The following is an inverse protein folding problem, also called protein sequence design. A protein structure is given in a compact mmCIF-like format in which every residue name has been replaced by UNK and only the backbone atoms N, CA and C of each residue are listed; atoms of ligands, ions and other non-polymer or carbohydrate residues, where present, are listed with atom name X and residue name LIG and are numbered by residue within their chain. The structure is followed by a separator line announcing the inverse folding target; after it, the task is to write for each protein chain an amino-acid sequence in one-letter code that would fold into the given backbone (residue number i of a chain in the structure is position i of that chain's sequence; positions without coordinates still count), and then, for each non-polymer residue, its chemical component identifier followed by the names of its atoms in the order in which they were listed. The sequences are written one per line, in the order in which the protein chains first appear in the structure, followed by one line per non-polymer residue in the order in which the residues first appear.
data_IF_497427732993
#
_entry.id   IF_497427732993
#
_cell.length_a   1.000
_cell.length_b   1.000
_cell.length_c   1.000
_cell.angle_alpha   90.00
_cell.angle_beta   90.00
_cell.angle_gamma   90.00
#
_symmetry.space_group_name_H-M   'P 1'
#
loop_
_entity.id
_entity.type
_entity.pdbx_description
1 polymer ?
#
# COMPACT_ATOMS: atom_id res chain seq x y z
N UNK A 1 -54.15 39.41 -65.48
CA UNK A 1 -53.25 39.62 -64.12
C UNK A 1 -53.55 38.26 -63.38
N UNK A 2 -52.96 37.53 -63.25
CA UNK A 2 -53.05 36.48 -62.46
C UNK A 2 -51.66 36.31 -61.02
N UNK A 3 -52.32 36.68 -60.02
CA UNK A 3 -51.54 37.15 -58.89
C UNK A 3 -50.81 35.52 -58.38
N UNK A 4 -49.43 36.27 -57.82
CA UNK A 4 -48.20 35.11 -57.35
C UNK A 4 -48.99 34.88 -56.01
N UNK A 5 -49.07 33.44 -55.61
CA UNK A 5 -48.94 32.89 -54.07
C UNK A 5 -48.11 33.34 -53.50
N UNK A 6 -47.46 33.77 -52.44
CA UNK A 6 -46.45 34.03 -51.29
C UNK A 6 -46.50 32.41 -50.78
N UNK A 7 -45.41 32.02 -50.23
CA UNK A 7 -45.67 30.89 -49.74
C UNK A 7 -45.25 31.58 -48.76
N UNK A 8 -45.46 30.78 -47.45
CA UNK A 8 -45.41 31.35 -46.03
C UNK A 8 -44.59 30.23 -45.61
N UNK A 9 -43.08 30.09 -45.01
CA UNK A 9 -42.71 28.86 -44.33
C UNK A 9 -43.52 28.44 -43.00
N UNK A 10 -43.55 27.41 -42.50
CA UNK A 10 -44.15 27.32 -41.42
C UNK A 10 -43.43 27.58 -40.39
N UNK A 11 -43.83 28.24 -39.16
CA UNK A 11 -42.64 28.61 -38.05
C UNK A 11 -42.90 27.23 -37.60
N UNK A 12 -41.21 26.84 -37.00
CA UNK A 12 -41.05 25.64 -36.50
C UNK A 12 -41.63 25.57 -35.42
N UNK A 13 -42.59 25.23 -35.20
CA UNK A 13 -43.55 24.33 -33.69
C UNK A 13 -41.96 23.33 -33.50
N UNK A 14 -41.77 24.44 -32.09
CA UNK A 14 -40.80 23.22 -31.53
C UNK A 14 -41.37 22.02 -31.25
N UNK A 15 -41.06 21.07 -31.36
CA UNK A 15 -41.77 19.78 -31.09
C UNK A 15 -41.82 19.21 -29.66
N UNK A 16 -43.16 19.91 -28.84
CA UNK A 16 -42.95 20.07 -27.35
C UNK A 16 -42.31 18.20 -27.01
N UNK A 17 -42.90 17.38 -27.84
CA UNK A 17 -42.63 15.74 -27.48
C UNK A 17 -40.84 15.69 -27.40
N UNK A 18 -40.46 16.28 -28.30
CA UNK A 18 -38.74 15.98 -28.87
C UNK A 18 -38.51 16.70 -27.19
N UNK A 19 -38.39 17.82 -26.95
CA UNK A 19 -37.94 18.76 -26.48
C UNK A 19 -38.07 17.93 -24.61
N UNK A 20 -39.59 17.57 -24.52
CA UNK A 20 -39.50 16.71 -23.01
C UNK A 20 -38.97 15.17 -23.11
N UNK A 21 -38.31 14.64 -24.23
CA UNK A 21 -37.49 13.56 -24.53
C UNK A 21 -36.41 14.14 -24.28
N UNK A 22 -35.77 15.05 -24.23
CA UNK A 22 -33.89 15.85 -24.72
C UNK A 22 -34.16 15.75 -22.96
N UNK A 23 -35.18 16.62 -22.23
CA UNK A 23 -34.95 16.70 -20.56
C UNK A 23 -35.05 15.19 -19.48
N UNK A 24 -35.84 14.22 -20.30
CA UNK A 24 -35.76 12.70 -19.68
C UNK A 24 -34.30 12.07 -19.95
N UNK A 25 -33.60 12.09 -20.92
CA UNK A 25 -32.25 11.95 -21.41
C UNK A 25 -31.57 12.39 -20.39
N UNK A 26 -31.65 13.67 -20.37
CA UNK A 26 -30.08 14.57 -19.64
C UNK A 26 -30.34 14.39 -18.11
N UNK A 27 -31.57 13.77 -17.16
CA UNK A 27 -31.46 13.68 -16.12
C UNK A 27 -30.83 12.70 -15.55
N UNK A 28 -31.26 11.15 -16.34
CA UNK A 28 -30.14 9.83 -15.80
C UNK A 28 -28.28 10.40 -16.24
N UNK A 29 -28.41 10.66 -17.07
CA UNK A 29 -26.83 11.11 -17.27
C UNK A 29 -26.14 11.98 -16.62
N UNK A 30 -26.82 13.10 -16.47
CA UNK A 30 -26.33 14.18 -14.84
C UNK A 30 -26.59 12.99 -13.88
N UNK A 31 -27.73 12.36 -13.39
CA UNK A 31 -26.72 11.72 -12.30
C UNK A 31 -25.83 10.68 -12.02
N UNK A 32 -25.69 9.65 -12.94
CA UNK A 32 -24.68 8.83 -13.81
C UNK A 32 -23.45 9.58 -13.47
N UNK A 33 -23.77 10.49 -14.09
CA UNK A 33 -21.87 11.66 -13.76
C UNK A 33 -21.93 11.97 -12.36
N UNK A 34 -22.88 12.72 -11.39
CA UNK A 34 -22.64 12.50 -10.32
C UNK A 34 -21.90 11.59 -9.55
N UNK A 35 -22.84 10.41 -9.22
CA UNK A 35 -22.35 9.31 -8.73
C UNK A 35 -20.99 8.84 -8.91
N UNK A 36 -20.54 9.65 -10.21
CA UNK A 36 -18.74 9.05 -10.23
C UNK A 36 -17.85 10.25 -9.35
N UNK A 37 -18.73 11.56 -9.32
CA UNK A 37 -18.00 12.56 -8.18
C UNK A 37 -17.90 12.44 -6.73
N UNK A 38 -17.33 10.84 -6.51
CA UNK A 38 -17.32 10.62 -5.33
C UNK A 38 -15.40 10.19 -5.13
N UNK A 39 -14.88 11.60 -5.66
CA UNK A 39 -13.64 11.95 -5.35
C UNK A 39 -12.95 11.75 -3.47
N UNK A 40 -11.85 10.62 -3.86
CA UNK A 40 -11.70 10.42 -2.55
C UNK A 40 -10.49 11.64 -2.08
N UNK A 41 -10.26 12.56 -1.11
CA UNK A 41 -9.39 12.97 -0.20
C UNK A 41 -8.40 12.23 -0.42
N UNK A 42 -7.00 12.27 -1.68
CA UNK A 42 -5.90 11.96 -1.65
C UNK A 42 -4.71 13.09 -1.05
N UNK A 43 -3.93 12.72 0.47
CA UNK A 43 -3.06 13.37 0.87
C UNK A 43 -1.75 13.29 0.27
N UNK A 44 -1.36 14.32 -0.06
CA UNK A 44 -0.20 14.29 -0.95
C UNK A 44 1.37 13.87 -0.15
N UNK A 45 2.22 13.87 -0.50
CA UNK A 45 3.64 13.79 -0.52
C UNK A 45 4.52 12.80 -0.18
N UNK A 46 5.61 12.64 -1.35
CA UNK A 46 6.85 13.20 -2.10
C UNK A 46 7.70 12.26 -2.99
N UNK A 47 8.08 12.41 -3.59
CA UNK A 47 8.65 11.36 -4.89
C UNK A 47 10.22 10.73 -4.54
N UNK A 48 10.55 9.61 -4.75
CA UNK A 48 11.75 9.09 -4.97
C UNK A 48 12.08 8.49 -6.05
N UNK A 49 12.75 8.95 -6.85
CA UNK A 49 13.26 9.30 -8.53
C UNK A 49 13.27 7.77 -9.23
N UNK A 50 12.54 7.65 -9.89
CA UNK A 50 12.74 6.78 -11.05
C UNK A 50 11.33 5.79 -11.33
N UNK A 51 10.83 6.20 -12.73
CA UNK A 51 9.23 5.77 -13.33
C UNK A 51 8.23 6.66 -13.03
N UNK A 52 7.70 7.58 -13.59
CA UNK A 52 6.39 7.85 -13.84
C UNK A 52 5.55 6.46 -14.21
N UNK A 53 4.62 6.45 -13.42
CA UNK A 53 3.60 5.42 -13.69
C UNK A 53 2.63 6.30 -14.08
N UNK A 54 1.46 6.72 -15.55
CA UNK A 54 0.92 7.94 -15.28
C UNK A 54 -0.91 6.99 -15.02
N UNK A 55 -0.47 6.27 -13.86
CA UNK A 55 -1.49 5.36 -13.55
C UNK A 55 -1.94 5.58 -11.93
N UNK A 56 -3.00 6.91 -11.28
CA UNK A 56 -2.88 6.95 -10.01
C UNK A 56 -3.43 5.33 -8.92
N UNK A 57 -3.40 4.42 -9.51
CA UNK A 57 -3.78 3.26 -9.21
C UNK A 57 -2.58 2.27 -8.86
N UNK A 58 -1.66 2.70 -9.93
CA UNK A 58 0.23 2.13 -9.70
C UNK A 58 0.66 2.74 -8.21
N UNK A 59 0.36 4.20 -8.48
CA UNK A 59 1.25 4.52 -7.13
C UNK A 59 0.75 3.98 -5.57
N UNK A 60 -0.29 3.33 -5.22
CA UNK A 60 -0.74 2.32 -4.55
C UNK A 60 -0.51 0.60 -4.53
N UNK A 61 0.21 0.72 -5.47
CA UNK A 61 0.49 -0.74 -5.75
C UNK A 61 2.37 -0.95 -5.24
N UNK A 62 2.30 -0.30 -4.34
CA UNK A 62 4.09 0.14 -3.69
C UNK A 62 4.15 -1.08 -3.05
N UNK A 63 4.78 -2.03 -3.08
CA UNK A 63 5.55 -3.12 -2.24
C UNK A 63 6.51 -3.06 -1.23
N UNK A 64 6.24 -2.46 0.11
CA UNK A 64 7.08 -2.35 0.97
C UNK A 64 7.66 -3.35 2.33
N UNK A 65 8.65 -3.34 2.65
CA UNK A 65 9.16 -4.02 4.06
C UNK A 65 9.82 -3.00 4.61
N UNK A 66 8.32 -3.17 5.85
CA UNK A 66 9.68 -1.91 7.20
C UNK A 66 10.21 -2.85 7.70
N UNK A 67 11.21 -2.39 8.46
CA UNK A 67 12.29 -3.23 8.90
C UNK A 67 12.27 -2.37 10.24
N UNK A 68 12.17 -3.12 11.76
CA UNK A 68 11.79 -2.67 12.86
C UNK A 68 12.78 -3.80 13.41
N UNK A 69 12.95 -3.07 14.87
CA UNK A 69 13.78 -4.54 16.02
C UNK A 69 13.04 -5.22 16.17
N UNK A 70 11.84 -5.19 16.29
CA UNK A 70 10.70 -6.30 16.18
C UNK A 70 10.89 -7.55 15.04
N UNK A 71 11.56 -6.73 13.94
CA UNK A 71 11.47 -8.15 13.08
C UNK A 71 10.91 -6.77 11.34
N UNK A 72 10.34 -7.75 10.26
CA UNK A 72 9.73 -7.59 9.41
C UNK A 72 8.00 -7.60 9.27
N UNK A 73 7.79 -6.45 8.80
CA UNK A 73 6.40 -6.23 8.22
C UNK A 73 6.43 -5.92 6.05
N UNK A 74 5.64 -6.93 5.75
CA UNK A 74 5.28 -6.93 4.29
C UNK A 74 4.35 -6.22 4.52
N UNK A 75 3.94 -4.91 3.50
CA UNK A 75 3.16 -4.30 3.17
C UNK A 75 2.57 -4.13 1.80
N UNK A 76 1.46 -4.46 1.29
CA UNK A 76 0.76 -4.00 -0.01
C UNK A 76 -0.54 -4.37 -0.41
N UNK A 77 -0.81 -3.88 -1.10
CA UNK A 77 -1.00 -2.08 -0.96
C UNK A 77 0.07 -0.97 -0.04
N UNK A 78 0.74 -0.26 -0.39
CA UNK A 78 1.42 1.08 0.58
C UNK A 78 0.88 1.06 2.11
N UNK A 79 1.16 0.64 2.69
CA UNK A 79 0.02 0.81 4.45
C UNK A 79 -0.20 -0.32 4.74
N UNK A 80 -0.72 -1.10 3.67
CA UNK A 80 -1.72 -2.69 4.03
C UNK A 80 -0.89 -4.10 4.28
N UNK A 81 -1.07 -3.97 5.76
CA UNK A 81 -0.23 -5.38 5.90
C UNK A 81 -0.64 -6.31 5.53
N UNK A 82 0.42 -7.09 5.34
CA UNK A 82 0.20 -8.51 4.29
C UNK A 82 1.09 -9.62 4.83
N UNK A 83 1.90 -9.09 5.69
CA UNK A 83 2.93 -10.40 6.60
C UNK A 83 3.70 -9.73 7.33
N UNK A 84 3.87 -10.64 8.80
CA UNK A 84 4.64 -9.71 9.67
C UNK A 84 5.55 -11.19 10.30
N UNK A 85 6.72 -10.69 10.41
CA UNK A 85 7.70 -11.58 10.26
C UNK A 85 8.49 -11.11 11.63
N UNK A 86 8.32 -11.90 12.75
CA UNK A 86 8.90 -11.40 14.25
C UNK A 86 10.39 -11.83 14.41
N UNK A 87 11.09 -10.57 15.18
CA UNK A 87 12.45 -11.30 15.23
C UNK A 87 12.74 -11.87 16.67
N UNK A 88 13.39 -13.32 15.69
CA UNK A 88 13.79 -14.54 17.24
C UNK A 88 15.06 -14.47 17.84
N UNK A 89 14.85 -15.07 18.62
CA UNK A 89 16.14 -15.10 19.45
C UNK A 89 17.93 -15.38 18.50
N UNK A 90 17.68 -16.16 17.45
CA UNK A 90 18.44 -16.08 16.28
C UNK A 90 18.40 -15.19 15.78
N UNK A 91 17.83 -14.15 15.63
CA UNK A 91 17.91 -12.74 14.96
C UNK A 91 16.65 -12.60 13.67
N UNK A 92 16.97 -11.95 12.93
CA UNK A 92 16.08 -11.64 11.61
C UNK A 92 15.82 -12.62 10.76
N UNK A 93 14.48 -13.34 10.62
CA UNK A 93 14.01 -14.19 9.80
C UNK A 93 14.43 -14.12 8.12
N UNK A 94 15.90 -13.53 7.84
CA UNK A 94 15.59 -13.79 6.11
C UNK A 94 15.12 -15.07 5.17
N UNK A 95 15.28 -15.85 5.85
CA UNK A 95 14.59 -17.65 5.02
C UNK A 95 13.61 -17.42 5.04
N UNK A 96 12.63 -17.18 6.07
CA UNK A 96 11.01 -16.99 5.77
C UNK A 96 10.57 -15.46 4.70
N UNK A 97 11.37 -14.84 4.82
CA UNK A 97 10.88 -13.65 4.04
C UNK A 97 11.34 -13.97 2.60
N UNK A 98 12.78 -14.30 2.17
CA UNK A 98 12.70 -15.06 0.88
C UNK A 98 11.51 -15.83 0.33
N UNK A 99 11.23 -16.92 1.35
CA UNK A 99 10.74 -17.90 0.56
C UNK A 99 9.13 -17.09 0.47
N UNK A 100 8.76 -16.26 1.06
CA UNK A 100 7.39 -15.51 1.31
C UNK A 100 7.55 -14.86 -0.18
N UNK A 101 8.89 -13.92 -0.38
CA UNK A 101 8.82 -13.10 -1.62
C UNK A 101 8.51 -14.06 -2.42
N UNK A 102 9.72 -15.28 -2.70
CA UNK A 102 9.43 -16.10 -4.01
C UNK A 102 7.45 -16.58 -4.29
N UNK A 103 7.05 -16.99 -2.99
CA UNK A 103 5.27 -17.16 -3.44
C UNK A 103 4.39 -16.25 -3.85
N UNK A 104 5.20 -14.60 -3.33
CA UNK A 104 4.25 -13.24 -3.76
C UNK A 104 4.58 -12.91 -5.21
N UNK A 105 5.78 -13.54 -5.12
CA UNK A 105 6.35 -12.92 -6.81
C UNK A 105 5.77 -14.05 -7.76
N UNK A 106 5.56 -15.02 -7.68
CA UNK A 106 4.56 -15.87 -8.36
C UNK A 106 3.22 -16.09 -8.66
N UNK A 107 3.17 -15.41 -7.19
CA UNK A 107 1.19 -14.86 -7.36
C UNK A 107 1.13 -13.36 -8.27
N UNK A 108 2.25 -12.54 -8.61
CA UNK A 108 2.10 -11.17 -9.44
C UNK A 108 2.20 -12.02 -10.40
N UNK A 109 3.25 -12.84 -11.04
CA UNK A 109 3.45 -13.19 -12.59
C UNK A 109 1.61 -13.84 -12.86
N UNK A 110 1.25 -14.68 -12.14
CA UNK A 110 0.02 -15.32 -12.23
C UNK A 110 -1.08 -14.24 -13.00
N UNK A 111 -1.11 -13.05 -12.38
CA UNK A 111 -2.10 -12.14 -12.35
C UNK A 111 -1.78 -11.20 -13.69
N UNK A 112 -0.78 -11.22 -14.35
CA UNK A 112 -0.02 -10.75 -15.21
C UNK A 112 0.35 -9.28 -14.66
N UNK A 113 0.95 -9.11 -14.07
CA UNK A 113 1.81 -7.85 -13.11
C UNK A 113 3.19 -8.33 -13.07
N UNK A 114 4.12 -7.93 -14.11
CA UNK A 114 5.09 -7.35 -13.48
C UNK A 114 5.62 -6.42 -12.40
N UNK A 115 5.94 -7.17 -11.17
CA UNK A 115 6.30 -6.46 -10.29
C UNK A 115 7.58 -6.63 -10.25
N UNK A 116 8.56 -5.43 -9.86
CA UNK A 116 10.06 -5.84 -10.31
C UNK A 116 10.91 -4.91 -9.07
N UNK A 117 9.47 -4.25 -7.99
CA UNK A 117 10.34 -3.02 -7.16
C UNK A 117 9.65 -3.18 -5.89
N UNK A 118 10.28 -2.79 -4.63
CA UNK A 118 10.17 -2.92 -3.55
C UNK A 118 10.66 -1.61 -2.86
N UNK A 119 10.17 -1.06 -1.41
CA UNK A 119 10.60 -0.11 -1.00
C UNK A 119 11.15 -0.45 0.47
N UNK A 120 12.27 -0.47 0.95
CA UNK A 120 12.63 -0.81 2.31
C UNK A 120 12.54 0.33 3.06
N UNK A 121 11.82 0.12 3.93
CA UNK A 121 11.18 1.68 5.42
C UNK A 121 11.80 1.15 5.82
N UNK A 122 12.70 2.00 6.54
CA UNK A 122 14.11 1.65 7.91
C UNK A 122 13.39 2.13 8.98
N UNK A 123 13.76 1.80 10.23
CA UNK A 123 13.55 2.40 11.57
C UNK A 123 14.71 2.39 11.82
N UNK A 124 14.93 3.79 12.66
CA UNK A 124 16.00 4.85 12.44
C UNK A 124 17.49 3.55 13.90
N UNK A 125 17.09 2.82 13.93
CA UNK A 125 17.85 2.03 15.13
C UNK A 125 18.21 0.45 14.42
N UNK A 126 18.43 0.50 12.96
CA UNK A 126 18.58 -1.03 12.54
C UNK A 126 20.03 -0.70 11.84
N UNK A 127 20.63 -1.81 12.68
CA UNK A 127 22.33 -2.04 12.22
C UNK A 127 22.59 -1.88 10.65
N UNK A 128 23.38 -1.57 10.08
CA UNK A 128 23.71 -1.68 8.51
C UNK A 128 24.15 -2.85 7.98
N UNK A 129 24.53 -3.90 8.85
CA UNK A 129 24.52 -4.99 8.54
C UNK A 129 23.05 -5.82 8.20
N UNK A 130 22.47 -5.52 9.05
CA UNK A 130 20.86 -5.58 8.84
C UNK A 130 20.28 -4.78 7.51
N UNK A 131 20.35 -4.14 7.03
CA UNK A 131 19.68 -3.27 6.17
C UNK A 131 20.44 -4.03 4.67
N UNK A 132 21.96 -4.52 4.56
CA UNK A 132 22.48 -5.05 3.45
C UNK A 132 21.98 -6.57 3.12
N UNK A 133 21.70 -7.23 4.55
CA UNK A 133 20.96 -8.59 4.54
C UNK A 133 20.10 -8.26 3.99
N UNK A 134 18.91 -7.35 4.02
CA UNK A 134 17.76 -7.83 3.81
C UNK A 134 17.38 -7.26 1.79
N UNK A 135 18.60 -6.05 1.60
CA UNK A 135 18.88 -5.84 0.41
C UNK A 135 19.28 -7.04 -0.43
N UNK A 136 20.24 -8.09 -0.27
CA UNK A 136 20.79 -9.09 -1.05
C UNK A 136 19.23 -10.53 -0.13
N UNK A 137 18.50 -10.20 0.35
CA UNK A 137 17.29 -11.20 0.91
C UNK A 137 16.07 -11.02 -0.47
N UNK A 138 15.91 -9.58 -0.77
CA UNK A 138 14.80 -9.00 -1.53
C UNK A 138 15.14 -9.38 -3.08
N UNK A 139 16.43 -8.99 -3.18
CA UNK A 139 17.03 -8.96 -4.73
C UNK A 139 16.65 -10.33 -5.72
N UNK A 140 17.37 -11.45 -5.15
CA UNK A 140 17.59 -12.77 -5.44
C UNK A 140 17.26 -13.42 -4.85
N UNK A 141 17.12 -14.98 -5.27
CA UNK A 141 16.98 -16.11 -4.69
C UNK A 141 17.89 -17.24 -5.13
N UNK A 142 18.61 -18.06 -4.51
CA UNK A 142 19.19 -18.80 -4.97
C UNK A 142 17.89 -20.45 -5.83
N UNK A 143 18.26 -20.80 -7.11
CA UNK A 143 17.68 -21.91 -7.36
C UNK A 143 18.10 -22.73 -8.32
N UNK A 144 17.90 -23.74 -8.28
CA UNK A 144 18.31 -24.97 -8.76
C UNK A 144 17.56 -25.07 -10.27
N UNK A 145 18.44 -25.07 -11.57
CA UNK A 145 17.84 -24.80 -13.36
C UNK A 145 18.79 -25.83 -13.74
N UNK A 146 18.59 -27.26 -14.18
CA UNK A 146 19.42 -27.97 -14.62
C UNK A 146 20.55 -28.39 -14.17
N UNK A 147 20.53 -28.63 -12.77
CA UNK A 147 21.39 -29.08 -12.16
C UNK A 147 22.86 -28.19 -11.49
N UNK A 148 22.30 -26.93 -12.11
CA UNK A 148 23.23 -25.33 -11.86
C UNK A 148 22.69 -24.65 -10.80
N UNK A 149 23.26 -23.94 -9.84
CA UNK A 149 22.79 -23.13 -9.01
C UNK A 149 22.94 -21.56 -9.46
N UNK A 150 21.46 -20.73 -9.98
CA UNK A 150 21.44 -19.77 -10.77
C UNK A 150 20.79 -18.97 -9.65
N UNK A 151 20.95 -17.59 -9.46
CA UNK A 151 20.38 -16.02 -9.13
C UNK A 151 19.16 -15.99 -10.10
N UNK A 152 17.88 -16.49 -9.58
CA UNK A 152 16.96 -16.01 -9.87
C UNK A 152 16.65 -14.40 -9.19
N UNK A 153 16.09 -14.17 -9.63
CA UNK A 153 15.01 -12.54 -9.29
C UNK A 153 14.02 -12.68 -8.40
N UNK A 154 14.21 -11.30 -7.73
CA UNK A 154 12.93 -10.95 -6.84
C UNK A 154 12.38 -9.79 -7.18
N UNK A 155 12.66 -8.76 -6.79
CA UNK A 155 12.26 -7.78 -6.65
C UNK A 155 13.93 -6.89 -6.59
N UNK A 156 14.58 -6.96 -7.92
CA UNK A 156 15.94 -6.38 -7.92
C UNK A 156 15.89 -4.21 -8.17
N UNK A 157 14.74 -3.87 -7.78
CA UNK A 157 14.82 -2.32 -7.91
C UNK A 157 14.53 -2.20 -6.48
N UNK A 158 15.09 -1.52 -6.26
CA UNK A 158 15.19 -1.17 -4.69
C UNK A 158 15.25 0.27 -4.30
N UNK A 159 14.39 0.74 -3.21
CA UNK A 159 13.90 2.05 -3.23
C UNK A 159 14.23 2.08 -1.14
N UNK A 160 14.90 3.40 -0.72
CA UNK A 160 15.02 3.29 0.69
C UNK A 160 13.74 4.00 1.07
N UNK A 161 13.77 3.89 2.19
CA UNK A 161 12.93 5.26 3.10
C UNK A 161 12.84 5.32 4.16
N UNK A 162 12.61 5.92 5.14
CA UNK A 162 12.09 5.58 6.63
C UNK A 162 10.61 5.05 6.91
N UNK A 163 10.67 4.49 8.13
CA UNK A 163 9.84 3.69 8.58
C UNK A 163 8.66 4.95 9.19
N UNK A 164 7.32 4.70 8.75
CA UNK A 164 6.66 5.87 9.59
C UNK A 164 6.90 5.32 11.18
N UNK A 165 6.01 6.53 12.23
CA UNK A 165 6.92 6.58 13.38
C UNK A 165 5.88 6.27 14.66
N UNK A 166 4.42 5.47 14.08
CA UNK A 166 3.11 4.36 14.80
C UNK A 166 3.91 3.56 14.77
N UNK A 167 4.51 2.60 13.65
CA UNK A 167 5.33 1.19 13.62
C UNK A 167 6.51 1.07 14.56
N UNK A 168 7.26 2.37 14.57
CA UNK A 168 8.15 2.66 15.60
C UNK A 168 7.79 2.31 16.95
N UNK A 169 6.88 2.95 17.62
CA UNK A 169 6.86 3.28 18.69
C UNK A 169 5.40 2.60 19.19
N UNK A 170 5.27 0.93 18.82
CA UNK A 170 4.41 0.15 19.76
C UNK A 170 5.10 -0.40 20.55
N UNK A 171 5.85 0.18 21.42
CA UNK A 171 6.37 -1.04 22.26
C UNK A 171 6.28 0.18 23.37
N UNK A 172 5.79 1.19 23.60
CA UNK A 172 5.62 1.89 25.11
C UNK A 172 4.22 1.36 25.66
N UNK A 173 3.45 0.63 25.07
CA UNK A 173 1.58 0.39 25.93
C UNK A 173 2.13 -0.79 26.83
N UNK A 174 2.80 -1.33 27.21
CA UNK A 174 2.79 -2.47 28.11
C UNK A 174 3.11 -2.66 29.44
N UNK A 175 3.71 -1.67 29.83
CA UNK A 175 4.38 -1.97 31.07
C UNK A 175 4.03 -0.94 32.29
N UNK A 176 3.13 -0.33 32.04
CA UNK A 176 2.54 0.54 33.19
C UNK A 176 1.36 0.04 33.78
N UNK A 177 1.41 -1.13 34.78
CA UNK A 177 0.45 -1.44 35.36
C UNK A 177 0.64 -2.75 36.26
N UNK A 178 1.71 -2.76 37.20
CA UNK A 178 1.13 -3.87 38.17
C UNK A 178 2.39 -3.79 38.68
N UNK A 179 3.19 -3.25 39.37
CA UNK A 179 3.79 -2.76 40.80
C UNK A 179 3.56 -1.83 41.69
N UNK A 180 2.41 -2.15 42.58
CA UNK A 180 1.90 -1.46 43.20
C UNK A 180 1.10 -2.55 44.40
N UNK A 181 2.07 -3.03 45.24
CA UNK A 181 1.79 -3.94 46.12
C UNK A 181 2.42 -4.77 47.45
N UNK A 182 3.18 -4.47 47.42
CA UNK A 182 4.72 -5.16 48.44
C UNK A 182 5.30 -4.15 49.03
N UNK A 183 4.71 -3.43 50.09
CA UNK A 183 5.62 -3.19 51.39
C UNK A 183 4.52 -2.72 52.44
N UNK A 184 4.38 -3.54 53.20
CA UNK A 184 3.86 -3.92 54.75
C UNK A 184 4.01 -4.79 55.89
N UNK A 185 5.38 -4.70 55.99
CA UNK A 185 5.49 -5.86 56.82
C UNK A 185 7.43 -6.07 57.45
N UNK A 186 7.52 -5.20 58.37
CA UNK A 186 8.59 -4.95 59.38
C UNK A 186 8.76 -4.07 60.27
N UNK A 187 8.27 -4.26 61.74
CA UNK A 187 8.29 -3.58 62.79
C UNK A 187 7.59 -3.40 64.04
N UNK A 188 7.36 -4.62 64.90
CA UNK A 188 6.96 -4.40 66.31
C UNK A 188 7.54 -5.51 66.60
N UNK A 189 8.28 -5.85 68.10
CA UNK A 189 8.89 -7.03 68.92
C UNK A 189 9.70 -6.59 70.07
N UNK A 190 8.98 -6.28 70.89
CA UNK A 190 9.77 -6.81 72.19
C UNK A 190 10.13 -5.05 73.11
N UNK A 191 9.09 -5.57 74.07
CA UNK A 191 8.85 -5.52 75.59
C UNK A 191 9.96 -4.37 76.43
N UNK A 192 10.27 -4.64 77.91
CA UNK A 192 8.77 -5.19 78.40
C UNK A 192 7.75 -4.67 79.21
#
# INVERSE_FOLDING_TARGET
MRRRRRINPPEAELDITSFMNLMIVLVPVLLLSLVFSQVRILNLQLPVAGQTTDNPNDERQVLELVITQTGFELNYPAGILLKKFAKTDSGYQFAKLSLYLQDLKLTFQQNKHEKSDIVLLLAPEIDYQTIVSTMDTVRSFKAVVAANLVDAELFPQISLGDAPASIANSQEGTNAGLQAGTNARTQSGGKP
#
